data_IF_877199469373
#
_entry.id   IF_877199469373
#
_cell.length_a   1.000
_cell.length_b   1.000
_cell.length_c   1.000
_cell.angle_alpha   90.00
_cell.angle_beta   90.00
_cell.angle_gamma   90.00
#
_symmetry.space_group_name_H-M   'P 1'
#
loop_
_entity.id
_entity.type
_entity.pdbx_description
1 polymer ?
#
# COMPACT_ATOMS: atom_id res chain seq x y z
N UNK A 1 -4.21 38.55 15.34
CA UNK A 1 -5.12 37.03 15.42
C UNK A 1 -3.73 36.49 14.93
N UNK A 2 -3.28 36.17 13.77
CA UNK A 2 -1.87 35.82 13.07
C UNK A 2 -0.92 35.21 14.00
N UNK A 3 -0.34 36.35 14.88
CA UNK A 3 0.96 36.56 15.53
C UNK A 3 0.85 35.46 16.49
N UNK A 4 -0.49 35.29 17.04
CA UNK A 4 -0.36 34.24 18.10
C UNK A 4 -0.41 32.89 17.91
N UNK A 5 -0.98 32.83 16.42
CA UNK A 5 -0.76 31.19 16.27
C UNK A 5 0.84 30.99 15.82
N UNK A 6 1.21 31.94 15.10
CA UNK A 6 2.76 31.65 14.33
C UNK A 6 3.42 31.24 16.18
N UNK A 7 3.54 32.40 17.12
CA UNK A 7 4.21 32.10 18.07
C UNK A 7 3.90 31.05 19.36
N UNK A 8 2.58 30.26 18.71
CA UNK A 8 2.32 28.98 19.61
C UNK A 8 2.33 27.82 18.44
N UNK A 9 2.89 27.90 17.33
CA UNK A 9 3.44 26.95 16.63
C UNK A 9 5.18 26.57 16.46
N UNK A 10 5.26 27.57 16.94
CA UNK A 10 6.98 28.17 17.39
C UNK A 10 7.36 27.27 18.38
N UNK A 11 6.88 27.63 19.18
CA UNK A 11 6.62 26.77 20.65
C UNK A 11 6.58 25.50 20.67
N UNK A 12 5.76 25.18 19.99
CA UNK A 12 5.63 23.57 19.79
C UNK A 12 6.44 23.16 18.43
N UNK A 13 6.81 23.17 17.48
CA UNK A 13 7.66 22.86 16.31
C UNK A 13 9.23 23.12 17.28
N UNK A 14 9.77 24.03 17.97
CA UNK A 14 10.88 24.46 18.62
C UNK A 14 11.63 23.24 19.93
N UNK A 15 10.30 22.25 19.92
CA UNK A 15 10.14 21.10 20.93
C UNK A 15 10.82 20.30 20.02
N UNK A 16 10.97 20.16 18.57
CA UNK A 16 10.92 18.99 17.48
C UNK A 16 12.38 18.76 17.66
N UNK A 17 12.90 17.97 17.36
CA UNK A 17 14.87 17.47 16.88
C UNK A 17 14.99 18.49 15.97
N UNK A 18 16.19 18.74 15.60
CA UNK A 18 16.76 19.44 14.24
C UNK A 18 16.71 18.43 13.09
N UNK A 19 16.62 17.12 13.40
CA UNK A 19 16.42 16.11 12.07
C UNK A 19 14.66 15.96 11.58
N UNK A 20 13.81 15.96 12.55
CA UNK A 20 12.80 15.85 12.03
C UNK A 20 12.13 17.29 11.76
N UNK A 21 12.76 18.33 12.15
CA UNK A 21 12.19 19.71 11.38
C UNK A 21 12.66 19.72 10.38
N UNK A 22 14.15 18.86 9.63
CA UNK A 22 14.63 18.87 8.22
C UNK A 22 13.98 17.99 7.71
N UNK A 23 13.47 16.39 8.28
CA UNK A 23 12.47 15.35 7.33
C UNK A 23 10.95 16.23 6.89
N UNK A 24 10.78 17.18 7.82
CA UNK A 24 9.71 17.56 7.29
C UNK A 24 9.76 19.09 6.39
N UNK A 25 10.86 20.00 6.51
CA UNK A 25 11.50 20.70 5.18
C UNK A 25 11.93 20.09 4.37
N UNK A 26 12.37 18.96 4.60
CA UNK A 26 12.82 18.15 3.13
C UNK A 26 11.20 17.76 2.09
N UNK A 27 10.81 16.99 3.27
CA UNK A 27 9.31 15.89 2.48
C UNK A 27 8.57 17.11 1.93
N UNK A 28 8.24 18.17 2.37
CA UNK A 28 7.59 19.31 2.03
C UNK A 28 5.69 19.19 1.86
N UNK A 29 5.60 18.16 2.92
CA UNK A 29 3.96 17.84 2.92
C UNK A 29 3.23 18.90 2.94
N UNK A 30 2.06 19.95 1.95
CA UNK A 30 1.45 21.07 2.37
C UNK A 30 0.29 20.19 2.85
N UNK A 31 -0.28 18.85 2.78
CA UNK A 31 -1.23 18.59 3.22
C UNK A 31 -1.14 18.58 4.94
N UNK A 32 -0.54 17.79 5.10
CA UNK A 32 -0.61 17.98 6.92
C UNK A 32 0.81 19.04 7.09
N UNK A 33 1.16 20.40 6.50
CA UNK A 33 1.54 21.13 7.30
C UNK A 33 1.12 22.31 6.16
N UNK A 34 0.76 24.03 6.75
CA UNK A 34 0.32 24.84 6.42
C UNK A 34 1.88 25.98 6.02
N UNK A 35 1.52 26.44 5.14
CA UNK A 35 2.61 27.45 4.60
C UNK A 35 3.08 28.56 5.53
N UNK A 36 2.54 28.39 6.64
CA UNK A 36 2.87 28.72 7.96
C UNK A 36 3.81 28.49 8.70
N UNK A 37 3.44 27.30 8.83
CA UNK A 37 4.24 26.33 9.61
C UNK A 37 5.48 25.86 8.82
N UNK A 38 6.14 25.85 7.29
CA UNK A 38 7.04 26.00 6.92
C UNK A 38 7.63 27.47 7.22
N UNK A 39 7.34 28.21 6.95
CA UNK A 39 7.96 29.73 7.75
C UNK A 39 8.45 29.44 8.97
N UNK A 40 7.81 29.26 9.62
CA UNK A 40 8.14 28.62 11.19
C UNK A 40 9.53 28.14 11.05
N UNK A 41 9.56 26.87 10.40
CA UNK A 41 10.40 25.42 10.73
C UNK A 41 11.75 26.40 9.87
N UNK A 42 11.47 27.03 9.08
CA UNK A 42 12.60 27.55 8.29
C UNK A 42 13.17 28.49 9.55
N UNK A 43 12.72 29.30 9.90
CA UNK A 43 13.25 30.34 10.92
C UNK A 43 13.77 29.43 12.36
N UNK A 44 13.13 28.80 12.45
CA UNK A 44 14.05 27.84 14.01
C UNK A 44 15.31 27.23 13.14
N UNK A 45 15.03 26.28 11.93
CA UNK A 45 16.54 26.19 11.57
C UNK A 45 17.29 27.13 10.98
N UNK A 46 17.37 28.04 10.51
CA UNK A 46 18.02 28.94 10.73
C UNK A 46 18.60 29.86 11.94
N UNK A 47 17.74 29.93 13.13
CA UNK A 47 18.50 29.96 14.40
C UNK A 47 19.51 29.00 14.89
N UNK A 48 19.39 27.71 14.13
CA UNK A 48 19.64 26.30 14.86
C UNK A 48 21.32 26.02 13.63
N UNK A 49 21.45 27.65 13.22
CA UNK A 49 22.56 27.26 12.17
C UNK A 49 22.80 26.36 11.53
N UNK A 50 21.61 25.77 10.65
CA UNK A 50 21.32 24.70 9.91
C UNK A 50 21.30 25.02 8.17
N UNK A 51 22.31 24.41 7.85
CA UNK A 51 22.24 24.67 6.18
C UNK A 51 20.68 24.14 5.71
N UNK A 52 19.93 24.84 5.14
CA UNK A 52 18.99 24.58 4.55
C UNK A 52 18.82 23.82 3.32
N UNK A 53 18.69 22.39 3.18
CA UNK A 53 18.85 22.03 2.01
C UNK A 53 17.24 22.05 1.20
N UNK A 54 17.62 22.02 -0.37
CA UNK A 54 15.98 22.19 -1.05
C UNK A 54 15.13 21.55 -0.73
N UNK A 55 13.85 22.08 -0.70
CA UNK A 55 12.85 21.60 -0.52
C UNK A 55 12.30 20.52 -1.83
N UNK A 56 11.91 19.30 -1.39
CA UNK A 56 10.97 18.47 -2.43
C UNK A 56 10.20 18.83 -3.23
N UNK A 57 9.10 18.44 -3.77
CA UNK A 57 7.86 19.35 -5.04
C UNK A 57 6.77 18.57 -3.53
N UNK A 58 5.73 19.84 -3.82
CA UNK A 58 5.44 19.70 -2.44
C UNK A 58 4.06 18.69 -3.01
N UNK A 59 3.90 18.04 -1.51
CA UNK A 59 2.86 16.84 -1.66
C UNK A 59 1.56 17.46 -1.14
N UNK A 60 1.01 17.66 -2.55
CA UNK A 60 -0.29 18.11 -2.08
C UNK A 60 -1.92 17.52 -2.06
N UNK A 61 -1.81 16.12 -2.46
CA UNK A 61 -2.78 14.94 -1.62
C UNK A 61 -2.52 13.82 -1.37
N UNK A 62 -2.77 13.35 -0.27
CA UNK A 62 -2.43 12.42 0.29
C UNK A 62 -3.20 11.10 -0.32
N UNK A 63 -2.63 9.77 -1.53
CA UNK A 63 -3.65 8.71 -1.54
C UNK A 63 -4.11 8.37 -0.67
N UNK A 64 -5.70 8.65 -0.02
CA UNK A 64 -5.43 7.72 0.74
C UNK A 64 -6.37 6.88 0.08
N UNK A 65 -5.92 5.59 0.84
CA UNK A 65 -6.89 4.65 0.41
C UNK A 65 -8.65 4.44 -0.13
N UNK A 66 -9.11 4.19 -0.63
CA UNK A 66 -10.41 3.96 -1.13
C UNK A 66 -11.20 2.77 0.14
N UNK A 67 -12.29 2.85 0.70
CA UNK A 67 -12.62 2.39 1.73
C UNK A 67 -12.62 0.55 1.93
N UNK A 68 -12.29 0.40 0.43
CA UNK A 68 -11.71 -1.31 0.79
C UNK A 68 -10.55 -1.63 -0.02
N UNK A 69 -9.68 -0.31 0.74
CA UNK A 69 -8.02 -0.89 0.76
C UNK A 69 -7.74 -0.69 -0.82
N UNK A 70 -8.57 -0.49 -1.65
CA UNK A 70 -7.96 0.22 -2.89
C UNK A 70 -7.54 1.90 -3.47
N UNK A 71 -6.61 1.51 -4.39
CA UNK A 71 -6.75 3.11 -4.79
C UNK A 71 -6.70 3.33 -6.43
N UNK A 72 -7.01 4.69 -6.47
CA UNK A 72 -7.92 5.20 -7.49
C UNK A 72 -6.75 5.08 -8.31
N UNK A 73 -6.70 3.90 -9.34
CA UNK A 73 -5.95 3.89 -10.34
C UNK A 73 -5.63 5.11 -11.45
N UNK A 74 -6.90 6.03 -11.62
CA UNK A 74 -7.23 7.36 -12.27
C UNK A 74 -5.93 8.18 -12.24
N UNK A 75 -5.84 8.49 -10.66
CA UNK A 75 -4.81 8.99 -10.01
C UNK A 75 -3.67 8.88 -9.77
N UNK A 76 -3.40 7.76 -10.13
CA UNK A 76 -1.79 7.13 -10.28
C UNK A 76 -1.22 7.07 -11.84
N UNK A 77 -2.90 6.76 -12.43
CA UNK A 77 -2.21 7.09 -14.33
C UNK A 77 -1.98 8.38 -14.51
N UNK A 78 -2.77 9.47 -13.53
CA UNK A 78 -2.45 10.92 -14.27
C UNK A 78 -0.89 10.98 -13.42
N UNK A 79 -0.61 11.11 -12.58
CA UNK A 79 0.43 10.79 -12.12
C UNK A 79 1.47 10.23 -12.91
N UNK A 80 1.19 9.32 -13.55
CA UNK A 80 2.45 8.71 -14.20
C UNK A 80 2.15 9.19 -15.23
N UNK A 81 1.62 9.84 -15.79
CA UNK A 81 1.63 10.86 -17.57
C UNK A 81 2.21 12.03 -17.33
N UNK A 82 2.62 12.34 -16.14
CA UNK A 82 3.80 13.79 -15.89
C UNK A 82 5.29 13.47 -16.67
N UNK A 83 5.47 14.36 -17.24
CA UNK A 83 6.62 14.25 -18.39
C UNK A 83 8.10 14.22 -17.00
N UNK A 84 7.95 14.21 -16.18
CA UNK A 84 8.86 14.17 -15.12
C UNK A 84 8.84 13.17 -14.57
N UNK A 85 7.95 11.85 -14.46
CA UNK A 85 7.73 11.15 -13.80
C UNK A 85 7.60 10.02 -14.11
N UNK A 86 8.71 9.84 -16.12
CA UNK A 86 8.69 8.36 -16.93
C UNK A 86 9.67 7.55 -15.99
N UNK A 87 9.14 6.67 -14.77
CA UNK A 87 9.90 5.39 -14.65
C UNK A 87 10.72 4.89 -15.61
N UNK A 88 11.89 4.52 -15.38
CA UNK A 88 12.78 4.38 -16.44
C UNK A 88 13.18 2.76 -16.25
N UNK A 89 12.35 2.29 -15.10
CA UNK A 89 12.63 0.65 -15.20
C UNK A 89 11.76 -0.16 -15.81
N UNK A 90 10.40 0.39 -15.48
CA UNK A 90 8.99 -0.20 -16.12
C UNK A 90 8.02 0.88 -16.83
N UNK A 91 7.25 0.63 -17.44
CA UNK A 91 5.95 1.22 -18.05
C UNK A 91 4.94 1.37 -17.00
N UNK A 92 4.68 2.56 -16.50
CA UNK A 92 4.05 2.63 -15.34
C UNK A 92 2.35 2.29 -15.20
N UNK A 93 2.07 2.57 -16.78
CA UNK A 93 0.70 2.01 -17.05
C UNK A 93 0.31 0.70 -17.74
N UNK A 94 2.07 -0.05 -17.74
CA UNK A 94 1.75 -1.41 -17.61
C UNK A 94 1.29 -2.56 -16.59
N UNK A 95 2.59 -1.34 -15.21
CA UNK A 95 2.24 -2.41 -13.96
C UNK A 95 0.31 -2.02 -13.15
N UNK A 96 0.16 -0.97 -14.04
CA UNK A 96 -1.66 -0.43 -13.60
C UNK A 96 -2.18 -1.23 -13.46
N UNK A 97 -2.07 -1.92 -15.05
CA UNK A 97 -2.90 -2.91 -16.07
C UNK A 97 -2.68 -4.60 -15.49
N UNK A 98 -1.90 -4.29 -14.79
CA UNK A 98 -1.73 -6.19 -14.29
C UNK A 98 -2.30 -5.86 -12.66
N UNK A 99 -1.73 -4.62 -12.06
CA UNK A 99 -2.36 -4.61 -11.00
C UNK A 99 -4.12 -4.44 -10.87
N UNK A 100 -4.77 -3.73 -11.87
CA UNK A 100 -6.26 -4.27 -12.43
C UNK A 100 -6.39 -5.34 -12.61
N UNK A 101 -5.63 -6.34 -13.53
CA UNK A 101 -5.85 -7.42 -13.73
C UNK A 101 -5.83 -8.50 -12.75
N UNK A 102 -4.98 -8.21 -11.79
CA UNK A 102 -4.91 -9.17 -10.69
C UNK A 102 -6.01 -9.26 -9.80
N UNK A 103 -6.34 -7.91 -9.44
CA UNK A 103 -7.82 -7.63 -8.45
C UNK A 103 -8.99 -8.46 -9.33
N UNK A 104 -9.21 -8.14 -10.84
CA UNK A 104 -10.24 -9.15 -11.23
C UNK A 104 -10.12 -10.50 -11.53
N UNK A 105 -8.80 -10.85 -11.32
CA UNK A 105 -8.07 -11.86 -11.34
C UNK A 105 -8.22 -13.31 -9.78
N UNK A 106 -8.25 -12.48 -9.04
CA UNK A 106 -8.86 -12.99 -7.41
C UNK A 106 -10.33 -13.14 -7.08
N UNK A 107 -11.09 -12.70 -7.29
CA UNK A 107 -12.38 -13.61 -7.42
C UNK A 107 -12.64 -14.71 -8.67
N UNK A 108 -11.89 -14.47 -9.74
CA UNK A 108 -12.21 -15.66 -10.33
C UNK A 108 -11.26 -17.18 -10.18
N UNK A 109 -10.18 -17.03 -9.25
CA UNK A 109 -9.38 -17.48 -8.64
C UNK A 109 -9.93 -18.12 -7.43
N UNK A 110 -10.60 -17.44 -6.68
CA UNK A 110 -11.26 -17.77 -5.53
C UNK A 110 -12.15 -18.90 -6.14
N UNK A 111 -12.93 -18.65 -6.85
CA UNK A 111 -14.59 -19.27 -7.83
C UNK A 111 -14.14 -21.16 -8.03
N UNK A 112 -12.63 -20.69 -9.00
CA UNK A 112 -11.51 -21.80 -9.33
C UNK A 112 -11.09 -22.39 -8.59
N UNK A 113 -10.94 -22.12 -7.64
CA UNK A 113 -10.74 -22.82 -6.07
C UNK A 113 -12.06 -23.67 -5.32
N UNK A 114 -12.65 -23.08 -5.04
CA UNK A 114 -14.11 -23.24 -4.74
C UNK A 114 -14.44 -24.83 -5.67
N UNK A 115 -14.52 -24.56 -7.04
CA UNK A 115 -14.46 -25.80 -8.05
C UNK A 115 -13.75 -26.96 -7.66
N UNK A 116 -12.40 -26.73 -7.90
CA UNK A 116 -11.15 -27.73 -6.96
C UNK A 116 -11.54 -28.30 -6.26
N UNK A 117 -11.98 -27.83 -5.26
CA UNK A 117 -12.00 -27.83 -3.88
C UNK A 117 -13.20 -29.34 -3.67
N UNK A 118 -14.13 -29.23 -4.87
CA UNK A 118 -15.53 -29.82 -4.47
C UNK A 118 -15.08 -31.24 -4.82
N UNK A 119 -14.08 -31.22 -5.62
CA UNK A 119 -13.58 -32.79 -6.08
C UNK A 119 -12.74 -33.45 -5.09
N UNK A 120 -11.89 -32.50 -4.28
CA UNK A 120 -11.23 -33.12 -3.22
C UNK A 120 -12.12 -33.85 -1.58
N UNK A 121 -13.75 -33.08 -1.56
CA UNK A 121 -14.11 -33.53 -0.69
C UNK A 121 -14.62 -34.77 -0.83
N UNK A 122 -14.43 -35.23 -2.11
CA UNK A 122 -15.35 -36.64 -2.21
C UNK A 122 -14.28 -37.63 -1.64
N UNK A 123 -12.40 -37.39 -2.05
CA UNK A 123 -11.63 -37.57 -1.58
C UNK A 123 -11.81 -37.55 0.21
N UNK A 124 -11.82 -36.95 0.54
CA UNK A 124 -11.64 -36.63 1.97
C UNK A 124 -12.92 -37.35 2.54
N UNK A 125 -14.15 -37.37 2.80
CA UNK A 125 -15.20 -38.85 2.91
C UNK A 125 -14.84 -39.35 2.09
N UNK A 126 -14.13 -40.15 1.37
CA UNK A 126 -13.89 -41.40 1.52
C UNK A 126 -12.83 -41.83 1.99
N UNK A 127 -11.27 -41.63 2.86
CA UNK A 127 -10.68 -41.43 3.97
C UNK A 127 -11.14 -41.52 5.25
N UNK A 128 -12.85 -40.36 5.06
CA UNK A 128 -12.76 -40.73 6.86
C UNK A 128 -14.01 -41.91 6.93
N UNK A 129 -14.43 -42.27 5.76
CA UNK A 129 -16.01 -43.23 6.06
C UNK A 129 -14.73 -44.74 6.08
N UNK A 130 -13.85 -44.74 5.68
CA UNK A 130 -12.61 -45.98 6.02
C UNK A 130 -12.31 -46.29 7.11
N UNK A 131 -12.43 -45.41 8.47
CA UNK A 131 -12.37 -45.54 9.77
C UNK A 131 -13.38 -45.70 10.47
N UNK A 132 -14.86 -46.04 9.75
CA UNK A 132 -16.26 -46.08 9.81
C UNK A 132 -16.72 -47.39 9.18
N UNK A 133 -15.97 -48.26 9.24
CA UNK A 133 -16.56 -49.43 8.14
C UNK A 133 -17.07 -50.86 9.01
N UNK A 134 -18.25 -50.93 8.45
CA UNK A 134 -19.22 -51.85 9.04
C UNK A 134 -20.31 -51.39 9.95
N UNK A 135 -20.56 -49.56 10.34
CA UNK A 135 -21.33 -49.21 10.48
C UNK A 135 -22.43 -48.17 9.58
N UNK A 136 -23.24 -48.48 9.39
CA UNK A 136 -24.28 -47.62 8.56
C UNK A 136 -24.51 -45.88 9.11
N UNK A 137 -24.44 -46.26 10.35
CA UNK A 137 -24.71 -44.68 11.22
C UNK A 137 -23.05 -44.16 10.57
N UNK A 138 -22.61 -44.79 11.30
CA UNK A 138 -21.42 -43.91 10.79
C UNK A 138 -20.84 -43.26 9.38
N UNK A 139 -20.93 -43.43 8.50
CA UNK A 139 -20.86 -43.13 7.18
C UNK A 139 -21.55 -41.76 7.15
N UNK A 140 -22.87 -41.65 7.74
CA UNK A 140 -23.51 -40.11 7.94
C UNK A 140 -22.83 -39.18 8.49
N UNK A 141 -22.08 -39.52 9.97
CA UNK A 141 -21.46 -38.92 10.40
C UNK A 141 -20.38 -38.70 10.00
N UNK A 142 -19.56 -39.57 9.47
CA UNK A 142 -18.25 -39.17 8.91
C UNK A 142 -18.59 -38.25 7.32
N UNK A 143 -19.31 -37.78 6.79
CA UNK A 143 -20.20 -37.24 6.03
C UNK A 143 -19.93 -35.69 6.68
N UNK A 144 -20.63 -35.61 7.38
CA UNK A 144 -21.04 -34.16 8.70
C UNK A 144 -19.32 -33.93 9.03
N UNK A 145 -18.41 -34.85 9.08
CA UNK A 145 -16.94 -34.47 9.28
C UNK A 145 -16.03 -34.17 8.46
N UNK A 146 -16.45 -34.54 7.12
CA UNK A 146 -16.11 -34.29 5.84
C UNK A 146 -16.31 -33.01 5.59
N UNK A 147 -17.61 -32.45 5.51
CA UNK A 147 -17.93 -31.37 4.96
C UNK A 147 -17.79 -30.28 6.21
N UNK A 148 -17.60 -30.40 7.51
CA UNK A 148 -16.79 -29.29 8.61
C UNK A 148 -15.40 -28.79 8.20
N UNK A 149 -14.81 -30.08 7.91
CA UNK A 149 -13.47 -29.89 7.73
C UNK A 149 -13.00 -29.51 5.95
N UNK A 150 -14.26 -30.06 5.14
CA UNK A 150 -13.69 -29.59 4.17
C UNK A 150 -14.13 -28.03 3.67
N UNK A 151 -15.31 -27.24 4.92
CA UNK A 151 -15.30 -26.00 4.38
C UNK A 151 -14.31 -25.08 5.42
N UNK A 152 -14.04 -25.94 6.39
CA UNK A 152 -12.84 -24.68 7.21
C UNK A 152 -11.72 -24.67 6.64
N UNK A 153 -10.99 -25.31 5.35
CA UNK A 153 -9.85 -25.81 4.76
C UNK A 153 -10.21 -24.86 3.66
N UNK A 154 -11.17 -24.90 3.15
CA UNK A 154 -11.95 -24.66 1.94
C UNK A 154 -11.64 -23.06 2.15
N UNK A 155 -12.44 -22.31 3.01
CA UNK A 155 -12.57 -20.63 3.47
C UNK A 155 -11.37 -20.09 3.67
N UNK A 156 -9.87 -21.18 4.84
CA UNK A 156 -8.80 -21.08 4.90
C UNK A 156 -8.20 -20.73 3.90
N UNK A 157 -7.97 -21.44 2.75
CA UNK A 157 -7.43 -21.53 1.31
C UNK A 157 -7.85 -20.45 0.26
N UNK A 158 -9.16 -20.13 0.49
CA UNK A 158 -9.36 -18.75 -0.25
C UNK A 158 -8.74 -17.40 0.44
N UNK A 159 -9.33 -17.86 1.62
CA UNK A 159 -8.95 -16.43 2.66
C UNK A 159 -7.07 -15.94 2.09
N UNK A 160 -6.38 -16.93 1.87
CA UNK A 160 -4.84 -17.09 1.58
C UNK A 160 -4.71 -16.54 0.38
N UNK A 161 -5.46 -17.13 -0.73
CA UNK A 161 -5.10 -16.93 -2.04
C UNK A 161 -5.68 -15.41 -2.06
N UNK A 162 -7.12 -15.00 -1.55
CA UNK A 162 -7.33 -13.39 -1.50
C UNK A 162 -5.94 -12.72 -1.07
N UNK A 163 -5.77 -12.71 -0.10
CA UNK A 163 -4.87 -12.20 0.72
C UNK A 163 -3.82 -12.23 -0.25
N UNK A 164 -2.91 -12.74 -0.40
CA UNK A 164 -1.77 -13.02 -1.44
C UNK A 164 -1.87 -12.30 -2.50
N UNK A 165 -2.94 -12.09 -3.13
CA UNK A 165 -2.71 -11.39 -4.83
C UNK A 165 -3.29 -10.15 -3.88
N UNK A 166 -3.68 -9.69 -3.48
CA UNK A 166 -3.82 -8.45 -3.08
C UNK A 166 -2.56 -7.54 -1.92
N UNK A 167 -2.02 -8.54 -1.40
CA UNK A 167 -0.83 -8.28 -1.01
C UNK A 167 0.48 -8.48 -2.20
N UNK A 168 0.33 -9.08 -2.73
CA UNK A 168 1.37 -8.36 -4.42
C UNK A 168 1.08 -7.85 -5.46
N UNK A 169 -0.51 -7.23 -5.06
CA UNK A 169 -0.99 -5.78 -5.59
C UNK A 169 -0.36 -4.20 -4.92
N UNK A 170 -0.82 -4.64 -3.98
CA UNK A 170 -0.11 -3.50 -2.90
C UNK A 170 1.47 -3.09 -3.33
N UNK A 171 1.93 -4.72 -2.90
CA UNK A 171 3.68 -4.01 -3.07
C UNK A 171 4.25 -3.68 -4.59
N UNK A 172 3.55 -4.49 -5.24
CA UNK A 172 4.00 -3.36 -6.72
C UNK A 172 3.62 -2.57 -6.87
N UNK A 173 2.66 -1.82 -6.45
CA UNK A 173 2.07 -0.11 -6.09
C UNK A 173 3.34 0.67 -5.28
N UNK A 174 3.50 0.41 -3.94
CA UNK A 174 4.77 0.41 -3.25
C UNK A 174 6.56 0.27 -3.99
N UNK A 175 6.19 -0.46 -4.63
CA UNK A 175 7.90 -0.30 -5.38
C UNK A 175 8.04 1.17 -7.13
N UNK A 176 6.25 0.95 -7.28
CA UNK A 176 6.37 1.75 -8.22
C UNK A 176 6.32 3.58 -7.80
N UNK A 177 5.93 3.62 -6.50
CA UNK A 177 6.02 5.18 -5.71
C UNK A 177 7.29 5.54 -5.16
N UNK A 178 8.24 4.11 -4.99
CA UNK A 178 9.65 4.45 -3.93
C UNK A 178 10.47 4.57 -5.53
N UNK A 179 9.59 4.05 -6.50
CA UNK A 179 10.94 4.65 -7.64
C UNK A 179 10.60 6.14 -8.23
N UNK A 180 9.15 6.40 -8.18
CA UNK A 180 9.31 7.84 -8.29
C UNK A 180 9.61 8.78 -7.20
N UNK A 181 9.45 8.56 -6.32
CA UNK A 181 10.30 9.32 -5.44
C UNK A 181 11.90 9.74 -5.57
N UNK A 182 12.38 8.22 -5.73
CA UNK A 182 13.76 8.37 -5.83
C UNK A 182 14.31 9.01 -7.09
N UNK A 183 13.88 9.20 -8.44
CA UNK A 183 14.35 10.02 -9.30
C UNK A 183 13.69 11.10 -9.33
N UNK A 184 12.58 11.70 -8.89
CA UNK A 184 12.88 12.78 -8.42
C UNK A 184 13.36 13.53 -7.47
N UNK A 185 14.01 12.82 -6.25
CA UNK A 185 15.42 13.12 -5.37
C UNK A 185 16.68 13.37 -6.80
N UNK A 186 16.51 12.30 -7.23
CA UNK A 186 18.10 12.13 -8.19
C UNK A 186 18.34 13.37 -9.43
N UNK A 187 16.79 13.64 -9.94
CA UNK A 187 16.70 15.18 -10.76
C UNK A 187 17.32 16.47 -9.98
N UNK A 188 16.23 16.66 -9.38
CA UNK A 188 16.86 17.41 -8.11
C UNK A 188 18.30 17.99 -7.97
N UNK A 189 18.89 16.33 -7.43
CA UNK A 189 20.53 16.71 -7.23
C UNK A 189 21.50 17.28 -8.26
N UNK A 190 21.28 16.63 -9.31
CA UNK A 190 21.78 17.24 -10.51
C UNK A 190 21.78 18.78 -11.34
N UNK A 191 20.41 19.30 -10.69
CA UNK A 191 20.72 20.53 -11.10
C UNK A 191 21.14 21.70 -10.59
N UNK A 192 21.49 20.66 -9.41
CA UNK A 192 22.28 21.99 -8.24
C UNK A 192 24.11 21.68 -8.14
N UNK A 193 24.48 21.12 -9.42
CA UNK A 193 25.89 21.24 -9.49
C UNK A 193 26.15 22.76 -10.68
N UNK A 194 27.22 23.56 -10.11
CA UNK A 194 27.31 24.37 -10.93
C UNK A 194 28.58 24.17 -11.83
N UNK A 195 27.96 24.29 -12.72
CA UNK A 195 29.18 24.60 -14.06
C UNK A 195 30.43 25.29 -13.82
#
# INVERSE_FOLDING_TARGET
>A
MSDDLRSQMAINLSRKTTDELLAIWVTNDRVDWSNVAFDVIKSILEQRRVELPAQNEPVLEHLEPDEDGSYDVGILAEKAAHPKGAAAFYRPTQVLRLVQRLNKFAPLAVVATIVSSLASLFSLHRSIASYFVGNPQGDLLALFIALFIGAAAMALQCWLIYFTLKSAAVILKILMEMEFNSRIGANSASLEQPA
#
